data_IF_886900800765
#
_entry.id   IF_886900800765
#
_cell.length_a   1.000
_cell.length_b   1.000
_cell.length_c   1.000
_cell.angle_alpha   90.00
_cell.angle_beta   90.00
_cell.angle_gamma   90.00
#
_symmetry.space_group_name_H-M   'P 1'
#
loop_
_entity.id
_entity.type
_entity.pdbx_description
1 polymer ?
#
# COMPACT_ATOMS: atom_id res chain seq x y z
N UNK A 1 4.13 -4.76 10.48
CA UNK A 1 4.49 -4.34 8.58
C UNK A 1 6.10 -3.91 8.36
N UNK A 2 6.43 -4.24 7.91
CA UNK A 2 7.78 -3.71 7.60
C UNK A 2 7.97 -3.55 6.20
N UNK A 3 8.52 -2.29 6.16
CA UNK A 3 8.07 -1.14 5.09
C UNK A 3 9.38 -0.74 4.44
N UNK A 4 9.72 -0.38 3.33
CA UNK A 4 10.48 0.37 2.97
C UNK A 4 9.92 1.68 1.85
N UNK A 5 10.38 2.76 2.23
CA UNK A 5 10.02 4.37 1.59
C UNK A 5 11.20 5.41 1.82
N UNK A 6 11.51 5.80 0.71
CA UNK A 6 12.50 6.76 0.71
C UNK A 6 13.50 6.67 0.87
N UNK A 7 14.23 5.27 0.62
CA UNK A 7 15.32 4.82 1.56
C UNK A 7 15.37 4.54 3.14
N UNK A 8 14.40 4.75 3.77
CA UNK A 8 14.03 4.86 5.20
C UNK A 8 13.12 2.65 5.45
N UNK A 9 13.25 1.97 6.29
CA UNK A 9 13.20 1.28 6.75
C UNK A 9 12.45 1.40 8.33
N UNK A 10 11.15 0.99 8.22
CA UNK A 10 10.27 1.03 9.28
C UNK A 10 10.03 -0.56 9.86
N UNK A 11 9.51 -1.03 10.72
CA UNK A 11 9.03 -2.03 11.03
C UNK A 11 7.83 -1.37 12.38
N UNK A 12 6.17 -1.70 12.18
CA UNK A 12 5.69 -0.78 12.70
C UNK A 12 4.77 -2.01 12.87
N UNK A 13 4.10 -2.09 14.20
CA UNK A 13 3.35 -2.76 14.60
C UNK A 13 2.04 -2.51 14.49
N UNK A 14 1.36 -3.34 13.70
CA UNK A 14 -0.09 -2.74 13.20
C UNK A 14 -1.16 -3.84 13.58
N UNK A 15 -1.45 -4.65 13.98
CA UNK A 15 -1.88 -5.98 14.63
C UNK A 15 -1.45 -6.61 15.18
N UNK A 16 -1.81 -7.03 16.54
CA UNK A 16 -1.54 -7.83 17.47
C UNK A 16 -2.74 -8.47 18.29
N UNK A 17 -2.75 -10.21 18.67
CA UNK A 17 -3.62 -10.73 19.45
C UNK A 17 -5.20 -10.34 18.47
N UNK A 18 -5.24 -9.78 17.26
CA UNK A 18 -6.63 -9.46 16.47
C UNK A 18 -7.32 -8.27 16.67
N UNK A 19 -6.22 -7.15 17.42
CA UNK A 19 -6.11 -6.32 17.76
C UNK A 19 -5.42 -4.84 16.97
N UNK A 20 -6.33 -3.50 16.52
CA UNK A 20 -4.99 -2.66 15.71
C UNK A 20 -4.32 -2.00 16.88
N UNK A 21 -3.00 -2.23 16.78
CA UNK A 21 -2.26 -0.82 17.40
C UNK A 21 -2.18 0.31 16.85
N UNK A 22 -2.87 1.50 17.40
CA UNK A 22 -3.76 2.68 17.46
C UNK A 22 -2.15 3.74 16.92
N UNK A 23 -1.17 3.58 18.00
CA UNK A 23 0.07 4.29 17.95
C UNK A 23 0.84 3.37 16.36
N UNK A 24 1.02 2.20 16.01
CA UNK A 24 1.13 2.25 14.85
C UNK A 24 0.74 2.39 13.47
N UNK A 25 -0.93 2.34 13.55
CA UNK A 25 -1.79 2.49 12.87
C UNK A 25 -1.32 4.50 12.37
N UNK A 26 -1.78 5.22 13.77
CA UNK A 26 -0.81 6.65 13.14
C UNK A 26 0.76 6.68 12.49
N UNK A 27 1.25 6.07 13.38
CA UNK A 27 2.43 5.82 12.34
C UNK A 27 2.98 5.48 10.91
N UNK A 28 1.69 4.20 10.60
CA UNK A 28 1.67 3.80 8.94
C UNK A 28 1.15 5.14 8.14
N UNK A 29 0.12 5.74 9.17
CA UNK A 29 -0.56 6.98 8.30
C UNK A 29 0.38 8.07 7.94
N UNK A 30 1.13 8.04 8.75
CA UNK A 30 2.55 9.22 8.23
C UNK A 30 3.36 8.45 7.35
N UNK A 31 3.67 7.33 7.27
CA UNK A 31 4.45 7.02 6.64
C UNK A 31 4.16 6.76 4.46
N UNK A 32 2.54 6.42 4.49
CA UNK A 32 2.01 6.59 3.59
C UNK A 32 1.53 7.95 3.42
N UNK A 33 2.32 9.28 3.87
CA UNK A 33 1.74 10.45 3.74
C UNK A 33 2.15 10.83 2.11
N UNK A 34 1.74 11.72 1.56
CA UNK A 34 2.37 12.64 0.36
C UNK A 34 3.61 12.81 0.52
N UNK A 35 4.19 12.65 -0.31
CA UNK A 35 5.84 13.37 -0.73
C UNK A 35 6.48 14.21 -0.63
N UNK A 36 5.43 14.92 -1.51
CA UNK A 36 5.58 16.26 -2.47
C UNK A 36 5.29 17.29 -1.27
N UNK A 37 4.01 17.35 -0.73
CA UNK A 37 3.43 18.34 -0.13
C UNK A 37 3.50 17.94 1.54
N UNK A 38 3.82 16.66 1.98
CA UNK A 38 4.38 16.42 3.28
C UNK A 38 3.39 16.43 4.19
N UNK A 39 2.15 16.00 3.86
CA UNK A 39 0.68 16.09 4.40
C UNK A 39 0.28 14.51 4.30
N UNK A 40 -0.01 14.19 5.60
CA UNK A 40 -0.54 12.76 6.11
C UNK A 40 -2.24 12.76 6.02
N UNK A 41 -2.79 12.01 5.73
CA UNK A 41 -4.21 11.39 6.02
C UNK A 41 -4.85 10.29 7.03
N UNK A 42 -5.79 10.14 7.59
CA UNK A 42 -6.05 8.88 8.03
C UNK A 42 -6.16 8.13 6.89
N UNK A 43 -5.42 7.10 7.03
CA UNK A 43 -6.21 6.19 5.87
C UNK A 43 -6.80 4.55 6.40
N UNK A 44 -7.34 3.79 5.36
CA UNK A 44 -8.34 2.98 5.29
C UNK A 44 -7.50 2.33 6.01
N UNK A 45 -7.85 1.53 7.27
CA UNK A 45 -7.47 0.38 8.04
C UNK A 45 -7.32 -0.81 7.26
N UNK A 46 -7.64 -1.15 6.43
CA UNK A 46 -8.51 -2.18 5.42
C UNK A 46 -6.91 -1.93 4.49
N UNK A 47 -6.89 -0.88 3.98
CA UNK A 47 -5.79 -1.02 2.99
C UNK A 47 -4.55 -1.86 3.61
N UNK A 48 -3.82 -1.21 5.30
CA UNK A 48 -2.81 -1.70 5.94
C UNK A 48 -3.21 -3.45 6.13
N UNK A 49 -4.64 -3.49 6.68
CA UNK A 49 -4.99 -4.79 6.88
C UNK A 49 -4.54 -6.00 5.71
N UNK A 50 -5.06 -5.56 4.03
CA UNK A 50 -4.22 -6.66 3.42
C UNK A 50 -2.86 -6.41 2.80
N UNK A 51 -2.15 -5.42 3.03
CA UNK A 51 -0.78 -5.25 3.14
C UNK A 51 -0.20 -5.96 4.04
N UNK A 52 -1.00 -6.29 5.29
CA UNK A 52 -0.18 -6.89 6.49
C UNK A 52 -0.10 -8.01 6.09
N UNK A 53 -1.77 -8.66 5.87
CA UNK A 53 -2.08 -10.07 5.46
C UNK A 53 -1.00 -10.61 4.15
N UNK A 54 -1.04 -10.14 3.32
CA UNK A 54 0.11 -10.34 1.91
C UNK A 54 1.44 -10.83 2.61
N UNK A 55 1.98 -9.63 3.25
CA UNK A 55 3.22 -9.68 3.94
C UNK A 55 3.48 -11.16 5.21
N UNK A 56 2.35 -11.40 5.95
CA UNK A 56 1.97 -12.65 6.90
C UNK A 56 2.30 -13.79 6.02
N UNK A 57 1.42 -13.82 4.93
CA UNK A 57 1.33 -14.81 4.10
C UNK A 57 2.97 -15.39 3.62
N UNK A 58 3.33 -14.68 3.33
CA UNK A 58 4.99 -14.44 2.10
C UNK A 58 5.56 -14.80 3.46
N UNK A 59 6.03 -14.40 4.59
CA UNK A 59 6.42 -14.80 5.95
C UNK A 59 6.21 -15.69 6.01
N UNK A 60 5.23 -16.73 6.18
CA UNK A 60 4.69 -18.04 6.25
C UNK A 60 4.73 -19.07 5.45
N UNK A 61 5.43 -18.31 4.30
CA UNK A 61 5.96 -19.21 3.37
C UNK A 61 8.01 -19.03 3.40
N UNK A 62 7.98 -18.42 4.55
CA UNK A 62 9.99 -18.06 4.90
C UNK A 62 10.12 -17.17 3.57
N UNK A 63 9.43 -16.22 3.09
CA UNK A 63 9.43 -14.86 2.64
C UNK A 63 9.67 -13.71 3.13
N UNK A 64 10.87 -13.17 3.66
CA UNK A 64 10.44 -12.48 4.58
C UNK A 64 11.42 -10.56 3.95
N UNK A 65 10.59 -10.55 2.84
CA UNK A 65 10.68 -9.16 2.14
C UNK A 65 10.14 -7.66 2.58
N UNK A 66 10.57 -6.34 2.99
CA UNK A 66 9.97 -5.49 3.05
C UNK A 66 9.13 -5.12 2.06
N UNK A 67 7.81 -4.69 1.88
CA UNK A 67 7.13 -3.89 1.14
C UNK A 67 7.47 -2.53 0.85
N UNK A 68 8.11 -2.03 -0.58
CA UNK A 68 8.64 -1.39 -1.03
C UNK A 68 7.68 -0.30 -1.50
N UNK A 69 7.22 0.69 -0.58
CA UNK A 69 6.20 1.84 -1.09
C UNK A 69 6.85 2.77 -1.83
N UNK A 70 6.20 3.33 -3.05
CA UNK A 70 6.36 4.10 -4.33
C UNK A 70 5.06 4.96 -4.36
N UNK A 71 4.21 5.12 -3.71
CA UNK A 71 2.96 5.81 -3.33
C UNK A 71 1.95 5.50 -2.29
N UNK A 72 1.71 6.44 -1.57
CA UNK A 72 0.78 6.12 -0.71
C UNK A 72 -0.48 6.95 -0.81
N UNK A 73 -1.12 8.21 0.17
CA UNK A 73 -1.66 8.90 -0.18
C UNK A 73 -1.40 10.25 -1.11
N UNK A 74 -2.12 10.90 -2.21
CA UNK A 74 -1.67 11.88 -2.88
C UNK A 74 -2.58 13.46 -2.54
N UNK A 75 -2.07 14.44 -2.34
CA UNK A 75 -3.07 15.82 -2.12
C UNK A 75 -3.44 15.89 -3.66
N UNK A 76 -4.40 16.26 -3.88
CA UNK A 76 -4.77 16.85 -5.71
C UNK A 76 -3.63 17.01 -6.49
N UNK A 77 -2.92 18.16 -5.55
CA UNK A 77 -1.57 18.76 -6.47
C UNK A 77 -1.02 17.24 -6.65
N UNK A 78 -0.38 16.48 -6.16
CA UNK A 78 0.52 15.62 -6.63
C UNK A 78 -0.05 14.83 -7.59
N UNK A 79 -1.20 14.62 -7.11
CA UNK A 79 -2.33 13.53 -8.26
C UNK A 79 -2.20 14.32 -9.33
N UNK A 80 -2.38 15.48 -9.55
CA UNK A 80 -2.69 16.29 -11.22
C UNK A 80 -0.92 16.32 -11.85
N UNK A 81 0.22 16.11 -11.12
CA UNK A 81 1.38 16.31 -10.73
C UNK A 81 1.47 14.79 -12.00
N UNK A 82 1.02 13.39 -11.00
CA UNK A 82 1.36 12.22 -11.54
C UNK A 82 1.11 11.90 -12.90
N UNK A 83 2.08 11.27 -13.41
CA UNK A 83 1.72 11.06 -15.36
C UNK A 83 0.41 9.50 -14.99
N UNK A 84 -0.50 9.84 -16.02
CA UNK A 84 -1.14 8.96 -15.67
C UNK A 84 -2.39 8.34 -14.94
N UNK A 85 -1.86 9.24 -13.63
CA UNK A 85 -3.08 9.38 -12.50
C UNK A 85 -4.61 9.82 -12.93
N UNK A 86 -5.24 8.84 -12.74
CA UNK A 86 -6.86 9.26 -12.52
C UNK A 86 -6.86 10.44 -11.82
N UNK A 87 -8.02 11.21 -12.32
CA UNK A 87 -8.91 12.34 -11.69
C UNK A 87 -9.37 12.20 -10.39
N UNK A 88 -10.56 11.06 -10.27
CA UNK A 88 -10.81 10.40 -9.04
C UNK A 88 -10.18 9.19 -8.36
N UNK A 89 -8.38 9.28 -8.44
CA UNK A 89 -8.14 8.32 -7.71
C UNK A 89 -8.37 8.35 -6.37
N UNK A 90 -7.93 6.75 -6.52
CA UNK A 90 -8.43 6.26 -4.67
C UNK A 90 -6.86 6.47 -3.60
N UNK A 91 -5.82 6.93 -4.30
CA UNK A 91 -4.66 7.94 -3.37
C UNK A 91 -5.25 9.52 -2.50
N UNK A 92 -6.02 9.67 -3.63
CA UNK A 92 -6.86 11.12 -2.95
C UNK A 92 -7.71 11.09 -1.59
N UNK A 93 -8.17 9.73 -1.55
CA UNK A 93 -9.06 9.16 -0.31
C UNK A 93 -8.37 8.45 0.32
N UNK A 94 -6.73 8.50 1.10
CA UNK A 94 -6.03 7.62 1.28
C UNK A 94 -6.85 5.75 1.28
N UNK A 95 -7.14 5.17 0.65
CA UNK A 95 -7.64 4.65 0.21
C UNK A 95 -6.72 3.58 -0.78
N UNK A 96 -5.29 3.98 -1.03
CA UNK A 96 -4.55 3.39 -2.10
C UNK A 96 -3.11 3.20 -1.54
N UNK A 97 -2.40 2.03 -2.43
CA UNK A 97 -0.99 2.40 -2.34
C UNK A 97 -0.32 1.52 -3.66
N UNK A 98 0.43 2.28 -3.76
CA UNK A 98 1.39 1.75 -5.19
C UNK A 98 2.60 1.22 -4.41
N UNK A 99 2.92 -0.33 -4.55
CA UNK A 99 3.96 -1.11 -4.01
C UNK A 99 4.04 -2.74 -4.80
N UNK A 100 5.82 -2.40 -4.30
CA UNK A 100 6.38 -3.68 -5.19
C UNK A 100 7.32 -4.57 -3.84
N UNK A 101 7.49 -5.85 -4.13
CA UNK A 101 8.66 -6.50 -3.17
C UNK A 101 9.13 -7.16 -3.84
N UNK A 102 10.80 -6.78 -3.66
CA UNK A 102 12.23 -7.35 -4.34
C UNK A 102 11.88 -9.03 -4.50
N UNK A 103 12.56 -9.19 -5.42
CA UNK A 103 12.17 -10.99 -5.78
C UNK A 103 10.78 -11.70 -5.57
N UNK A 104 9.58 -10.37 -5.84
CA UNK A 104 7.96 -11.58 -5.72
C UNK A 104 7.74 -10.92 -7.01
N UNK A 105 7.20 -11.81 -8.24
CA UNK A 105 6.79 -11.40 -9.89
C UNK A 105 5.38 -10.62 -9.34
N UNK A 106 5.24 -9.20 -9.89
CA UNK A 106 4.45 -8.58 -9.84
C UNK A 106 3.16 -8.90 -10.22
N UNK A 107 3.21 -9.78 -10.99
CA UNK A 107 1.71 -11.15 -11.25
C UNK A 107 1.45 -11.68 -9.70
N UNK A 108 2.13 -12.34 -9.23
CA UNK A 108 2.00 -12.84 -8.08
C UNK A 108 1.56 -12.09 -6.68
N UNK A 109 2.54 -11.26 -6.70
CA UNK A 109 1.82 -9.61 -5.15
C UNK A 109 0.61 -9.64 -6.03
N UNK A 110 0.26 -9.41 -6.96
CA UNK A 110 -1.26 -8.56 -7.30
C UNK A 110 -2.56 -9.55 -7.39
N UNK A 111 -2.36 -10.80 -7.46
CA UNK A 111 -3.24 -12.33 -6.93
C UNK A 111 -3.03 -11.92 -5.68
N UNK A 112 -1.81 -12.10 -4.92
CA UNK A 112 -1.92 -12.21 -3.73
C UNK A 112 -2.88 -11.11 -2.60
N UNK A 113 -2.41 -9.88 -3.40
CA UNK A 113 -3.13 -8.74 -2.84
C UNK A 113 -4.54 -8.78 -2.86
N UNK A 114 -5.32 -9.31 -4.03
CA UNK A 114 -6.40 -9.59 -4.08
C UNK A 114 -7.12 -10.57 -3.32
N UNK A 115 -6.52 -11.79 -3.09
CA UNK A 115 -7.02 -12.57 -2.14
C UNK A 115 -6.59 -12.46 -0.91
N UNK A 116 -6.46 -11.31 -0.38
CA UNK A 116 -5.78 -10.71 0.78
C UNK A 116 -7.15 -9.24 1.72
N UNK A 117 -7.86 -9.03 0.05
CA UNK A 117 -9.05 -8.39 0.01
C UNK A 117 -8.91 -7.12 -0.12
N UNK A 118 -7.72 -7.08 -1.59
CA UNK A 118 -7.61 -5.93 -2.47
C UNK A 118 -8.65 -5.90 -3.00
N UNK A 119 -9.39 -4.61 -3.57
CA UNK A 119 -10.58 -4.61 -4.69
C UNK A 119 -9.98 -4.04 -5.64
N UNK A 120 -9.66 -2.63 -5.81
CA UNK A 120 -8.74 -2.30 -7.15
C UNK A 120 -7.39 -2.92 -7.26
N UNK A 121 -7.18 -3.52 -8.29
CA UNK A 121 -5.87 -4.18 -8.22
C UNK A 121 -5.32 -3.44 -9.74
N UNK A 122 -4.58 -2.73 -9.75
CA UNK A 122 -3.40 -2.31 -11.07
C UNK A 122 -1.78 -2.71 -10.80
N UNK A 123 -1.15 -3.44 -12.06
CA UNK A 123 -0.61 -3.94 -12.62
C UNK A 123 0.08 -3.13 -13.57
N UNK A 124 1.44 -2.97 -13.17
CA UNK A 124 2.57 -1.70 -13.99
C UNK A 124 3.77 -2.33 -13.97
N UNK A 125 4.49 -1.99 -14.61
CA UNK A 125 6.34 -2.68 -14.88
C UNK A 125 6.74 -2.38 -13.98
N UNK A 126 6.69 -1.46 -12.63
CA UNK A 126 7.54 -1.93 -11.42
C UNK A 126 6.71 -2.03 -10.34
N UNK A 127 5.50 -1.96 -10.45
CA UNK A 127 4.72 -2.01 -9.01
C UNK A 127 2.97 -2.52 -8.86
N UNK A 128 2.52 -2.46 -8.43
CA UNK A 128 1.12 -2.69 -8.05
C UNK A 128 0.50 -1.77 -7.37
N UNK A 129 -0.78 -1.43 -7.94
CA UNK A 129 -1.46 -0.78 -7.49
C UNK A 129 -2.49 -1.29 -6.74
N UNK A 130 -2.56 -1.18 -5.39
CA UNK A 130 -3.66 -2.11 -4.34
C UNK A 130 -5.10 -0.54 -4.05
N UNK A 131 -6.25 -1.07 -3.84
CA UNK A 131 -7.00 0.26 -2.93
C UNK A 131 -8.40 -0.74 -2.54
N UNK A 132 -8.86 -0.14 -1.77
CA UNK A 132 -9.63 -0.74 -1.27
C UNK A 132 -11.39 -0.50 -1.58
N UNK A 133 -11.32 0.18 -2.46
CA UNK A 133 -12.99 0.81 -3.06
C UNK A 133 -13.92 -0.03 -3.79
N UNK A 134 -13.85 -0.32 -4.85
CA UNK A 134 -14.63 -1.52 -5.66
C UNK A 134 -14.05 -2.20 -6.58
N UNK A 135 -14.44 -3.45 -6.60
CA UNK A 135 -13.81 -4.68 -7.44
C UNK A 135 -13.34 -4.17 -8.76
N UNK A 136 -12.12 -4.28 -9.20
CA UNK A 136 -11.91 -3.69 -10.75
C UNK A 136 -10.15 -4.48 -10.72
N UNK A 137 -9.97 -4.61 -11.83
CA UNK A 137 -8.22 -4.79 -12.35
C UNK A 137 -8.06 -4.00 -13.72
N UNK A 138 -6.62 -4.25 -13.75
CA UNK A 138 -6.04 -3.40 -15.33
C UNK A 138 -4.88 -3.50 -15.48
N UNK A 139 -4.73 -2.99 -16.24
CA UNK A 139 -2.84 -3.07 -16.90
C UNK A 139 -2.66 -1.79 -17.36
N UNK A 140 -1.30 -1.08 -16.73
CA UNK A 140 -1.15 0.01 -17.50
C UNK A 140 0.49 0.08 -17.66
#
# INVERSE_FOLDING_TARGET
MHIVRNGNTYKIPFMRNGKMEENGYYDLCKIFADTHDRVAVQMDPNLFSVLAKAQQWLASNHINRPIILTSGYRTEHTNRMTEGAAANSMHLYGKAADIHMSGIPIDYLARLLRLCGGAGIGIYSGFVHVDTWKERSWRG
#
